data_IF_126264161181
#
_entry.id   IF_126264161181
#
_cell.length_a   1.000
_cell.length_b   1.000
_cell.length_c   1.000
_cell.angle_alpha   90.00
_cell.angle_beta   90.00
_cell.angle_gamma   90.00
#
_symmetry.space_group_name_H-M   'P 1'
#
loop_
_entity.id
_entity.type
_entity.pdbx_description
1 polymer ?
#
# COMPACT_ATOMS: atom_id res chain seq x y z
N UNK A 1 -30.13 -12.30 14.15
CA UNK A 1 -29.02 -11.79 13.01
C UNK A 1 -28.04 -10.96 13.01
N UNK A 2 -27.88 -10.22 13.67
CA UNK A 2 -26.86 -9.12 14.03
C UNK A 2 -25.17 -10.04 14.13
N UNK A 3 -25.20 -11.24 14.98
CA UNK A 3 -23.76 -11.96 15.45
C UNK A 3 -23.19 -12.62 14.30
N UNK A 4 -24.35 -12.58 12.95
CA UNK A 4 -23.07 -12.85 11.66
C UNK A 4 -23.05 -11.58 11.45
N UNK A 5 -22.84 -10.45 11.57
CA UNK A 5 -22.49 -9.32 10.64
C UNK A 5 -21.35 -9.14 10.95
N UNK A 6 -21.03 -9.52 12.47
CA UNK A 6 -19.40 -9.13 12.95
C UNK A 6 -18.89 -10.58 13.50
N UNK A 7 -19.20 -11.71 13.06
CA UNK A 7 -18.67 -12.86 13.10
C UNK A 7 -17.51 -13.22 11.78
N UNK A 8 -16.22 -13.42 12.31
CA UNK A 8 -14.91 -13.79 11.92
C UNK A 8 -15.84 -14.66 10.16
N UNK A 9 -16.88 -14.25 10.09
CA UNK A 9 -17.12 -14.65 8.60
C UNK A 9 -16.16 -14.59 7.35
N UNK A 10 -15.87 -13.72 7.15
CA UNK A 10 -14.83 -12.88 6.13
C UNK A 10 -13.78 -13.40 5.68
N UNK A 11 -12.61 -14.28 6.12
CA UNK A 11 -11.39 -14.66 6.13
C UNK A 11 -12.13 -15.55 4.80
N UNK A 12 -12.98 -16.30 4.07
CA UNK A 12 -13.08 -17.14 3.04
C UNK A 12 -13.59 -16.34 2.11
N UNK A 13 -14.35 -15.07 2.04
CA UNK A 13 -14.54 -14.18 1.19
C UNK A 13 -13.04 -13.40 0.86
N UNK A 14 -12.35 -13.05 2.06
CA UNK A 14 -11.23 -12.00 1.68
C UNK A 14 -10.06 -13.04 1.04
N UNK A 15 -9.82 -15.03 1.41
CA UNK A 15 -9.35 -15.48 0.60
C UNK A 15 -9.07 -15.59 -0.60
N UNK A 16 -10.85 -15.89 -0.71
CA UNK A 16 -11.19 -15.80 -2.17
C UNK A 16 -10.76 -14.22 -3.19
N UNK A 17 -10.90 -13.16 -2.48
CA UNK A 17 -10.48 -11.70 -2.96
C UNK A 17 -9.05 -11.43 -3.31
N UNK A 18 -8.38 -12.24 -2.42
CA UNK A 18 -6.70 -12.31 -2.59
C UNK A 18 -6.44 -13.17 -3.89
N UNK A 19 -6.93 -14.57 -4.33
CA UNK A 19 -6.87 -14.87 -5.10
C UNK A 19 -7.47 -14.86 -6.30
N UNK A 20 -8.29 -13.95 -6.71
CA UNK A 20 -8.58 -12.91 -7.81
C UNK A 20 -8.05 -11.99 -7.96
N UNK A 21 -7.70 -10.95 -6.85
CA UNK A 21 -6.54 -10.09 -7.57
C UNK A 21 -5.25 -10.52 -7.78
N UNK A 22 -4.75 -11.64 -7.02
CA UNK A 22 -3.56 -12.58 -8.06
C UNK A 22 -3.42 -12.63 -9.10
N UNK A 23 -4.71 -13.34 -9.23
CA UNK A 23 -4.93 -13.75 -10.61
C UNK A 23 -5.37 -13.10 -11.96
N UNK A 24 -5.81 -12.17 -11.82
CA UNK A 24 -6.50 -11.36 -12.85
C UNK A 24 -6.27 -9.72 -12.56
N UNK A 25 -6.02 -9.50 -11.47
CA UNK A 25 -5.43 -7.89 -11.18
C UNK A 25 -6.70 -7.11 -11.70
N UNK A 26 -6.30 -6.18 -12.13
CA UNK A 26 -7.42 -5.01 -12.89
C UNK A 26 -7.74 -5.24 -14.34
N UNK A 27 -8.72 -5.88 -14.27
CA UNK A 27 -9.34 -5.97 -15.74
C UNK A 27 -9.49 -4.59 -16.72
N UNK A 28 -8.83 -4.50 -17.76
CA UNK A 28 -8.71 -3.22 -18.34
C UNK A 28 -10.21 -3.27 -18.60
N UNK A 29 -10.73 -4.37 -19.32
CA UNK A 29 -12.28 -4.67 -19.89
C UNK A 29 -13.46 -3.87 -19.13
N UNK A 30 -13.34 -4.05 -18.08
CA UNK A 30 -14.28 -4.02 -16.76
C UNK A 30 -13.86 -1.92 -16.89
N UNK A 31 -13.23 -1.59 -16.31
CA UNK A 31 -12.57 -0.19 -15.92
C UNK A 31 -12.57 0.74 -16.61
N UNK A 32 -12.45 0.11 -18.37
CA UNK A 32 -12.79 0.82 -19.28
C UNK A 32 -14.40 1.45 -19.45
N UNK A 33 -15.35 0.72 -18.54
CA UNK A 33 -16.31 0.61 -18.65
C UNK A 33 -17.52 1.13 -17.75
N UNK A 34 -16.88 1.03 -16.52
CA UNK A 34 -17.11 1.31 -15.15
C UNK A 34 -15.62 2.15 -14.30
N UNK A 35 -15.72 3.31 -13.82
CA UNK A 35 -14.99 3.74 -12.91
C UNK A 35 -14.20 2.55 -11.64
N UNK A 36 -12.90 2.54 -11.65
CA UNK A 36 -12.35 2.18 -10.55
C UNK A 36 -12.82 2.35 -9.30
N UNK A 37 -13.65 1.42 -8.45
CA UNK A 37 -13.96 2.14 -7.12
C UNK A 37 -12.97 3.08 -5.84
N UNK A 38 -11.72 2.85 -6.56
CA UNK A 38 -10.60 3.90 -5.88
C UNK A 38 -10.60 5.30 -6.38
N UNK A 39 -10.49 5.01 -8.15
CA UNK A 39 -10.61 6.61 -8.66
C UNK A 39 -12.14 7.40 -8.02
N UNK A 40 -13.06 6.74 -7.78
CA UNK A 40 -14.26 7.59 -7.33
C UNK A 40 -14.12 7.93 -6.18
N UNK A 41 -13.18 7.19 -5.27
CA UNK A 41 -12.49 7.70 -4.05
C UNK A 41 -11.95 9.15 -4.26
N UNK A 42 -10.94 8.79 -5.25
CA UNK A 42 -9.85 10.12 -5.05
C UNK A 42 -10.99 11.22 -6.23
N UNK A 43 -11.84 10.90 -7.10
CA UNK A 43 -12.85 12.13 -7.53
C UNK A 43 -13.63 13.28 -6.65
N UNK A 44 -14.06 12.04 -5.51
CA UNK A 44 -14.77 12.71 -3.91
C UNK A 44 -13.68 13.66 -3.57
N UNK A 45 -12.56 12.54 -3.15
CA UNK A 45 -11.56 13.44 -2.13
C UNK A 45 -11.03 15.02 -2.88
N UNK A 46 -11.19 14.84 -4.39
CA UNK A 46 -10.60 15.87 -5.34
C UNK A 46 -11.60 17.11 -5.39
N UNK A 47 -12.77 16.43 -5.25
CA UNK A 47 -13.74 17.34 -4.89
C UNK A 47 -14.07 18.26 -3.55
N UNK A 48 -13.85 17.44 -2.84
CA UNK A 48 -13.81 18.15 -1.07
C UNK A 48 -12.28 19.19 -0.93
N UNK A 49 -11.61 18.98 -1.50
CA UNK A 49 -10.31 19.78 -1.60
C UNK A 49 -10.38 21.18 -2.41
N UNK A 50 -11.32 20.94 -3.77
CA UNK A 50 -11.79 22.34 -4.15
C UNK A 50 -12.60 22.91 -3.66
N UNK A 51 -13.43 22.30 -3.08
CA UNK A 51 -15.08 23.06 -1.96
C UNK A 51 -14.48 24.01 -0.68
N UNK A 52 -13.68 22.72 -0.07
CA UNK A 52 -13.40 22.90 1.18
C UNK A 52 -11.88 23.30 1.76
N UNK A 53 -11.18 23.79 1.08
CA UNK A 53 -9.99 23.76 1.24
C UNK A 53 -9.69 25.16 0.30
N UNK A 54 -10.11 26.45 0.78
CA UNK A 54 -10.07 27.89 0.30
C UNK A 54 -9.03 28.20 0.21
N UNK A 55 -8.09 28.96 -0.28
CA UNK A 55 -6.54 29.30 -0.13
C UNK A 55 -6.43 30.66 0.68
N UNK A 56 -7.67 31.41 0.54
CA UNK A 56 -7.74 32.76 1.42
C UNK A 56 -8.45 32.42 3.13
N UNK A 57 -8.65 31.31 3.73
CA UNK A 57 -9.38 30.77 4.79
C UNK A 57 -8.01 30.62 6.12
N UNK A 58 -8.03 30.86 6.95
CA UNK A 58 -6.96 30.97 8.07
C UNK A 58 -6.78 29.00 8.14
N UNK A 59 -5.47 28.74 8.43
CA UNK A 59 -5.00 27.38 8.67
C UNK A 59 -5.70 26.64 9.68
N UNK A 60 -6.29 27.43 10.61
CA UNK A 60 -7.32 26.55 11.47
C UNK A 60 -8.39 26.38 11.08
N UNK A 61 -9.11 26.98 10.20
CA UNK A 61 -10.63 27.07 9.60
C UNK A 61 -10.15 26.15 8.48
N UNK A 62 -9.02 25.69 7.56
CA UNK A 62 -8.62 24.61 6.69
C UNK A 62 -8.41 23.21 7.67
N UNK A 63 -7.64 23.37 8.79
CA UNK A 63 -7.62 21.95 9.64
C UNK A 63 -9.47 20.97 9.96
N UNK A 64 -10.13 22.25 10.63
CA UNK A 64 -11.28 21.70 11.16
C UNK A 64 -11.96 21.21 9.96
N UNK A 65 -12.41 21.87 8.60
CA UNK A 65 -12.93 21.46 7.65
C UNK A 65 -11.94 20.29 6.89
N UNK A 66 -11.13 20.46 7.34
CA UNK A 66 -10.07 18.78 6.57
C UNK A 66 -10.53 17.58 7.58
N UNK A 67 -10.82 17.97 8.97
CA UNK A 67 -10.84 16.88 9.52
C UNK A 67 -12.81 16.71 9.77
N UNK A 68 -13.70 17.21 9.27
CA UNK A 68 -14.81 17.01 8.96
C UNK A 68 -15.13 16.48 7.77
N UNK A 69 -14.22 16.66 6.62
CA UNK A 69 -14.22 16.16 5.59
C UNK A 69 -13.77 14.88 5.52
N UNK A 70 -12.58 14.18 6.34
CA UNK A 70 -12.01 12.87 6.42
C UNK A 70 -12.91 12.28 7.57
N UNK A 71 -13.53 12.84 8.53
CA UNK A 71 -14.69 12.20 8.97
C UNK A 71 -16.08 11.41 8.41
N UNK A 72 -16.58 12.51 7.51
CA UNK A 72 -17.57 12.65 6.76
C UNK A 72 -17.26 11.28 5.68
N UNK A 73 -16.43 11.59 5.06
CA UNK A 73 -15.53 10.44 4.37
C UNK A 73 -15.37 9.08 5.12
N UNK A 74 -15.02 8.71 6.02
CA UNK A 74 -14.67 7.64 6.71
C UNK A 74 -16.20 6.98 7.16
N UNK A 75 -16.79 8.21 7.39
CA UNK A 75 -18.33 7.49 8.28
C UNK A 75 -18.91 6.84 7.30
N UNK A 76 -19.30 7.96 5.62
CA UNK A 76 -19.49 7.68 4.15
C UNK A 76 -19.89 6.11 3.53
N UNK A 77 -18.33 6.04 3.65
CA UNK A 77 -17.08 4.99 3.23
C UNK A 77 -17.62 3.69 3.92
N UNK A 78 -18.22 3.81 5.11
CA UNK A 78 -18.16 2.51 5.93
C UNK A 78 -19.42 1.96 5.98
N UNK A 79 -20.56 3.05 5.96
CA UNK A 79 -22.10 2.98 5.89
C UNK A 79 -22.17 2.02 4.29
N UNK A 80 -21.38 2.96 3.39
CA UNK A 80 -21.93 2.08 2.06
C UNK A 80 -21.27 0.31 2.39
N UNK A 81 -20.37 0.31 2.61
CA UNK A 81 -19.40 -0.87 2.87
C UNK A 81 -20.11 -1.68 3.67
N UNK A 82 -20.95 -1.12 4.88
CA UNK A 82 -21.89 -1.77 5.61
C UNK A 82 -23.61 -2.39 4.34
N UNK A 83 -23.66 -1.29 3.57
CA UNK A 83 -24.82 -1.77 3.08
C UNK A 83 -24.77 -2.29 2.04
N UNK A 84 -23.33 -2.34 1.31
CA UNK A 84 -23.42 -3.31 -0.11
C UNK A 84 -23.01 -4.39 0.57
N UNK A 85 -21.95 -5.05 2.02
CA UNK A 85 -22.09 -5.93 2.12
C UNK A 85 -23.01 -6.58 2.70
N UNK A 86 -23.79 -6.39 3.77
CA UNK A 86 -25.76 -6.86 3.59
C UNK A 86 -26.24 -7.05 2.98
N UNK A 87 -26.18 -6.71 1.65
CA UNK A 87 -26.96 -6.57 0.12
C UNK A 87 -26.11 -8.07 -0.44
N UNK A 88 -24.72 -8.05 -0.88
CA UNK A 88 -24.13 -9.14 -1.18
C UNK A 88 -24.64 -10.42 -0.52
N UNK A 89 -24.29 -10.34 1.08
CA UNK A 89 -24.65 -11.79 1.67
C UNK A 89 -26.34 -12.16 1.57
N UNK A 90 -26.97 -11.46 0.89
CA UNK A 90 -28.09 -11.37 1.36
C UNK A 90 -28.59 -12.65 -0.05
N UNK A 91 -27.41 -12.62 -1.13
CA UNK A 91 -27.75 -13.25 -2.52
C UNK A 91 -27.47 -14.95 -2.41
N UNK A 92 -27.85 -15.40 -3.56
CA UNK A 92 -27.24 -16.75 -3.49
C UNK A 92 -25.86 -16.43 -3.11
N UNK A 93 -25.05 -17.59 -3.06
CA UNK A 93 -23.69 -17.04 -3.06
C UNK A 93 -22.96 -15.80 -2.80
N UNK A 94 -23.50 -15.58 -1.73
CA UNK A 94 -22.80 -13.96 -1.28
C UNK A 94 -21.82 -13.87 -0.87
N UNK A 95 -21.22 -15.02 -0.20
CA UNK A 95 -19.65 -14.98 0.27
C UNK A 95 -18.84 -14.74 -1.45
N UNK A 96 -19.14 -15.48 -2.21
CA UNK A 96 -18.44 -15.14 -3.29
C UNK A 96 -18.78 -13.59 -4.07
N UNK A 97 -19.58 -13.55 -4.19
CA UNK A 97 -19.56 -12.05 -4.61
C UNK A 97 -19.23 -11.08 -3.41
N UNK A 98 -19.21 -11.17 -2.40
CA UNK A 98 -18.32 -10.48 -1.28
C UNK A 98 -16.59 -10.76 -1.70
N UNK A 99 -16.14 -11.81 -1.74
CA UNK A 99 -14.81 -12.00 -2.62
C UNK A 99 -14.83 -10.90 -3.36
N UNK A 100 -15.69 -11.12 -4.66
CA UNK A 100 -15.09 -10.29 -5.84
C UNK A 100 -15.53 -8.61 -5.93
N UNK A 101 -16.34 -8.69 -4.79
CA UNK A 101 -16.16 -6.97 -4.59
C UNK A 101 -15.27 -6.35 -3.95
N UNK A 102 -14.72 -7.39 -2.88
CA UNK A 102 -13.56 -7.21 -1.66
C UNK A 102 -12.14 -7.31 -3.09
N UNK A 103 -12.23 -7.56 -3.87
CA UNK A 103 -10.63 -8.19 -5.01
C UNK A 103 -10.39 -6.86 -5.56
N UNK A 104 -11.92 -5.51 -6.03
CA UNK A 104 -11.20 -4.55 -6.38
C UNK A 104 -10.48 -3.47 -5.59
N UNK A 105 -10.57 -3.87 -4.59
CA UNK A 105 -9.30 -2.93 -3.36
C UNK A 105 -8.31 -3.33 -2.97
N UNK A 106 -7.60 -4.54 -3.20
CA UNK A 106 -6.29 -5.05 -3.58
C UNK A 106 -5.12 -4.58 -4.51
N UNK A 107 -4.22 -4.62 -4.22
CA UNK A 107 -3.61 -4.35 -5.49
C UNK A 107 -2.46 -5.14 -5.38
N UNK A 108 -1.99 -6.77 -5.25
CA UNK A 108 -1.20 -7.75 -5.31
C UNK A 108 -0.53 -7.77 -7.19
N UNK A 109 -1.59 -7.76 -8.08
CA UNK A 109 -1.01 -8.25 -9.33
C UNK A 109 -0.62 -6.84 -9.79
N UNK A 110 -1.33 -5.56 -9.59
CA UNK A 110 -1.27 -4.61 -10.24
C UNK A 110 0.69 -3.96 -9.86
N UNK A 111 0.39 -4.13 -8.59
CA UNK A 111 1.70 -3.48 -7.50
C UNK A 111 3.24 -4.65 -8.29
N UNK A 112 2.86 -5.83 -8.65
CA UNK A 112 3.77 -7.01 -9.03
C UNK A 112 4.40 -6.27 -10.60
N UNK A 113 2.96 -5.85 -11.27
CA UNK A 113 3.26 -5.22 -12.96
C UNK A 113 4.01 -4.28 -12.64
N UNK A 114 3.73 -3.28 -12.36
CA UNK A 114 4.23 -2.08 -12.07
C UNK A 114 5.70 -2.11 -12.17
N UNK A 115 5.94 -2.68 -10.61
CA UNK A 115 7.56 -3.09 -10.59
C UNK A 115 8.24 -4.07 -11.83
N UNK A 116 7.33 -5.10 -12.16
CA UNK A 116 7.93 -5.68 -12.64
C UNK A 116 8.48 -4.81 -14.34
N UNK A 117 7.44 -4.06 -14.80
CA UNK A 117 7.79 -3.15 -15.89
C UNK A 117 9.17 -2.09 -15.80
N UNK A 118 9.38 -1.65 -14.29
CA UNK A 118 10.67 -1.07 -14.27
C UNK A 118 12.22 -1.96 -14.43
N UNK A 119 12.21 -2.71 -14.06
CA UNK A 119 12.93 -3.81 -14.25
C UNK A 119 13.20 -4.38 -15.96
N UNK A 120 11.78 -4.23 -16.45
CA UNK A 120 11.77 -4.70 -17.80
C UNK A 120 12.50 -3.50 -18.98
N UNK A 121 12.30 -2.07 -18.46
CA UNK A 121 11.87 -0.70 -19.14
C UNK A 121 13.43 -0.92 -19.25
N UNK A 122 14.31 -0.89 -17.72
CA UNK A 122 15.66 -0.86 -17.57
C UNK A 122 16.44 -1.46 -18.48
N UNK A 123 15.69 -3.01 -19.07
CA UNK A 123 16.03 -4.35 -19.68
C UNK A 123 16.23 -3.83 -21.45
N UNK A 124 14.98 -3.44 -21.40
CA UNK A 124 15.17 -3.09 -22.99
C UNK A 124 15.62 -1.75 -23.49
N UNK A 125 15.03 -0.80 -22.34
CA UNK A 125 15.11 0.73 -22.91
C UNK A 125 16.30 1.75 -22.39
N UNK A 126 16.72 0.81 -21.21
CA UNK A 126 18.09 1.70 -20.50
C UNK A 126 17.81 2.59 -19.42
N UNK A 127 18.44 3.58 -18.84
CA UNK A 127 18.07 3.99 -17.77
C UNK A 127 16.79 5.10 -18.16
N UNK A 128 17.05 5.50 -19.01
CA UNK A 128 15.56 6.44 -19.22
C UNK A 128 14.37 5.92 -19.36
N UNK A 129 14.48 4.81 -20.20
CA UNK A 129 13.09 3.94 -20.04
C UNK A 129 12.99 2.75 -18.44
N UNK A 130 13.77 3.22 -18.01
CA UNK A 130 13.58 2.83 -16.54
C UNK A 130 12.86 4.21 -15.48
N UNK A 131 13.55 4.94 -15.84
CA UNK A 131 13.15 6.74 -15.41
C UNK A 131 11.25 7.12 -15.32
N UNK A 132 11.20 6.71 -16.95
CA UNK A 132 9.77 6.60 -17.11
C UNK A 132 8.53 5.83 -16.62
N UNK A 133 9.43 4.52 -16.42
CA UNK A 133 8.78 3.21 -15.67
C UNK A 133 8.31 3.43 -14.32
N UNK A 134 9.91 4.08 -13.62
CA UNK A 134 9.27 3.89 -11.94
C UNK A 134 9.09 5.59 -11.53
N UNK A 135 8.52 6.54 -12.51
CA UNK A 135 7.74 7.25 -12.28
C UNK A 135 6.01 7.27 -12.14
N UNK A 136 6.01 6.27 -12.56
CA UNK A 136 4.15 5.56 -12.08
C UNK A 136 3.88 5.05 -11.05
N UNK A 137 5.11 5.14 -10.24
CA UNK A 137 5.11 4.25 -8.76
C UNK A 137 5.88 5.19 -7.61
N UNK A 138 6.39 6.52 -7.89
CA UNK A 138 7.02 7.22 -6.84
C UNK A 138 6.43 8.08 -6.96
N UNK A 139 6.12 9.00 -6.25
CA UNK A 139 5.90 10.60 -6.07
C UNK A 139 6.57 11.73 -6.18
N UNK A 140 7.69 11.35 -6.34
CA UNK A 140 8.66 12.13 -6.69
C UNK A 140 9.52 12.26 -8.47
N UNK A 141 10.09 12.99 -8.62
CA UNK A 141 10.59 13.19 -10.37
C UNK A 141 12.09 12.62 -10.00
N UNK A 142 11.66 11.22 -10.79
CA UNK A 142 13.10 10.46 -11.14
C UNK A 142 13.55 10.73 -12.36
N UNK A 143 14.01 12.08 -12.85
CA UNK A 143 14.79 12.39 -14.24
C UNK A 143 16.47 12.91 -13.80
N UNK A 144 16.74 12.63 -12.73
CA UNK A 144 18.16 13.02 -12.04
C UNK A 144 18.45 11.38 -11.33
N UNK A 145 17.71 10.29 -11.21
CA UNK A 145 17.97 9.28 -10.92
C UNK A 145 19.41 8.42 -11.84
N UNK A 146 20.05 7.97 -11.03
CA UNK A 146 21.12 7.28 -11.64
C UNK A 146 19.87 6.01 -11.76
N UNK A 147 20.89 4.66 -12.26
CA UNK A 147 20.06 3.25 -12.58
C UNK A 147 20.21 2.47 -11.16
N UNK A 148 20.87 2.61 -10.40
CA UNK A 148 20.90 2.16 -8.90
C UNK A 148 19.66 2.88 -8.05
N UNK A 149 19.91 4.12 -8.66
CA UNK A 149 19.02 5.21 -7.60
C UNK A 149 17.22 4.61 -8.15
N UNK A 150 17.21 4.31 -9.49
CA UNK A 150 15.83 3.85 -10.25
C UNK A 150 15.10 2.69 -9.55
N UNK A 151 16.62 1.66 -9.41
CA UNK A 151 16.35 0.30 -8.93
C UNK A 151 15.70 0.56 -7.18
N UNK A 152 16.02 1.12 -7.04
CA UNK A 152 16.13 1.30 -4.91
C UNK A 152 14.76 1.81 -5.35
N UNK A 153 14.36 3.06 -6.02
CA UNK A 153 13.13 3.52 -5.24
C UNK A 153 11.52 2.86 -5.72
N UNK A 154 12.32 1.97 -7.44
CA UNK A 154 11.17 0.95 -7.43
C UNK A 154 11.22 -0.23 -6.16
N UNK A 155 12.41 -0.58 -5.48
CA UNK A 155 12.01 -1.52 -4.20
C UNK A 155 11.35 -1.22 -2.93
N UNK A 156 12.22 0.02 -3.02
CA UNK A 156 11.28 0.65 -2.03
C UNK A 156 9.56 1.08 -2.22
N UNK A 157 9.47 1.63 -3.29
CA UNK A 157 7.45 0.85 -3.79
C UNK A 157 7.22 0.20 -3.28
N UNK A 158 7.96 -0.95 -3.65
CA UNK A 158 7.06 -2.48 -3.59
C UNK A 158 6.90 -2.84 -1.92
N UNK A 159 7.98 -2.42 -0.94
CA UNK A 159 7.63 -2.41 0.00
C UNK A 159 6.88 -1.76 1.09
N UNK A 160 6.57 0.19 0.64
CA UNK A 160 5.84 0.59 0.70
C UNK A 160 4.35 -0.03 0.27
N UNK A 161 4.24 -0.14 -0.50
CA UNK A 161 2.85 -0.71 -1.14
C UNK A 161 2.46 -1.81 -0.76
N UNK A 162 3.35 -2.91 -0.90
CA UNK A 162 3.07 -4.34 -0.15
C UNK A 162 2.56 -3.57 1.62
N UNK A 163 2.70 -3.44 2.21
CA UNK A 163 2.14 -2.65 3.19
C UNK A 163 0.94 -1.70 3.16
N UNK A 164 0.59 -1.23 2.07
CA UNK A 164 -0.50 -0.30 2.34
C UNK A 164 -1.41 -0.65 0.92
N UNK A 165 -0.59 -1.18 -0.12
CA UNK A 165 -1.83 -1.75 -1.45
C UNK A 165 -2.44 -3.33 -0.80
N UNK A 166 -1.85 -3.85 0.00
CA UNK A 166 -2.09 -5.39 0.16
C UNK A 166 -2.00 -5.61 1.17
N UNK A 167 -1.46 -5.86 2.27
CA UNK A 167 -1.35 -5.89 3.82
C UNK A 167 -2.44 -5.21 4.44
N UNK A 168 -2.73 -3.68 4.74
CA UNK A 168 -3.62 -3.14 5.08
C UNK A 168 -4.85 -3.70 4.66
N UNK A 169 -5.20 -2.92 3.76
CA UNK A 169 -6.86 -3.65 3.31
C UNK A 169 -6.99 -4.97 3.53
N UNK A 170 -5.86 -6.09 3.17
CA UNK A 170 -6.81 -7.11 3.60
C UNK A 170 -6.62 -7.54 5.60
N UNK A 171 -5.70 -6.40 6.26
CA UNK A 171 -5.93 -6.66 7.73
C UNK A 171 -7.34 -5.74 8.38
N UNK A 172 -7.98 -4.57 7.69
CA UNK A 172 -9.37 -4.17 7.79
C UNK A 172 -10.38 -5.29 7.18
N UNK A 173 -10.00 -5.58 6.21
CA UNK A 173 -10.96 -6.20 5.41
C UNK A 173 -11.65 -7.76 6.70
N UNK A 174 -10.08 -8.15 7.17
CA UNK A 174 -10.50 -9.58 8.15
C UNK A 174 -11.14 -9.12 9.18
N UNK A 175 -10.22 -7.59 9.41
CA UNK A 175 -11.51 -7.24 11.33
C UNK A 175 -12.91 -6.64 10.87
N UNK A 176 -12.95 -5.87 9.92
CA UNK A 176 -14.26 -5.23 9.72
C UNK A 176 -15.05 -5.85 8.93
N UNK A 177 -14.84 -6.61 7.64
CA UNK A 177 -15.09 -6.85 6.51
C UNK A 177 -14.82 -5.97 5.22
N UNK A 178 -15.84 -6.07 4.80
CA UNK A 178 -16.17 -4.56 3.15
C UNK A 178 -16.01 -3.05 3.94
N UNK A 179 -17.03 -3.19 4.97
CA UNK A 179 -16.60 -1.88 6.17
C UNK A 179 -15.59 -1.32 5.65
N UNK A 180 -14.61 -1.96 6.79
CA UNK A 180 -13.58 -1.16 6.68
C UNK A 180 -12.54 -1.75 5.51
N UNK A 181 -12.87 -2.42 5.04
CA UNK A 181 -11.56 -2.71 3.47
C UNK A 181 -11.88 -1.12 2.85
N UNK A 182 -13.52 -0.95 2.65
CA UNK A 182 -13.65 1.24 1.95
C UNK A 182 -13.03 2.01 2.62
N UNK A 183 -13.59 1.85 3.83
CA UNK A 183 -12.70 3.18 4.89
C UNK A 183 -11.36 3.23 4.71
N UNK A 184 -10.71 1.90 4.93
CA UNK A 184 -9.19 1.85 4.95
C UNK A 184 -8.63 2.42 3.74
N UNK A 185 -8.97 2.18 2.39
CA UNK A 185 -9.18 2.91 0.88
C UNK A 185 -9.37 4.08 1.12
N UNK A 186 -10.19 4.90 1.81
CA UNK A 186 -10.84 6.18 1.35
C UNK A 186 -9.85 6.89 2.33
N UNK A 187 -9.01 6.56 3.48
CA UNK A 187 -8.29 7.61 4.14
C UNK A 187 -6.68 6.84 3.59
N UNK A 188 -6.29 5.94 2.89
CA UNK A 188 -5.16 5.81 2.52
C UNK A 188 -5.01 6.53 1.21
N UNK A 189 -6.54 6.64 0.42
CA UNK A 189 -6.59 7.61 -0.84
C UNK A 189 -6.33 8.94 -0.48
N UNK A 190 -7.19 9.21 0.57
CA UNK A 190 -6.92 10.70 0.67
C UNK A 190 -5.70 11.30 1.04
N UNK A 191 -4.92 10.52 1.91
CA UNK A 191 -3.81 10.51 2.74
C UNK A 191 -2.52 10.95 1.32
N UNK A 192 -2.38 10.04 -0.27
CA UNK A 192 -1.93 10.06 -0.91
C UNK A 192 -2.27 11.28 -1.65
N UNK A 193 -3.04 12.27 -1.64
CA UNK A 193 -3.70 12.97 -2.31
C UNK A 193 -3.61 14.26 -2.11
N UNK A 194 -4.19 14.52 -0.66
CA UNK A 194 -3.86 15.61 0.19
C UNK A 194 -3.20 15.57 1.74
N UNK A 195 -2.28 14.55 1.75
CA UNK A 195 -1.93 14.34 2.87
C UNK A 195 -0.55 15.37 3.36
N UNK A 196 0.40 15.34 1.31
CA UNK A 196 1.18 15.61 1.46
C UNK A 196 1.80 17.61 2.53
N UNK A 197 2.61 17.68 3.27
CA UNK A 197 2.74 18.71 3.61
C UNK A 197 3.79 20.09 2.30
N UNK A 198 2.49 20.01 1.49
CA UNK A 198 2.45 21.52 0.40
C UNK A 198 1.86 22.55 1.26
N UNK A 199 1.95 23.95 0.87
CA UNK A 199 1.13 24.98 1.46
C UNK A 199 0.23 24.79 1.13
N UNK A 200 -0.25 24.28 -0.04
CA UNK A 200 -2.04 23.94 0.08
C UNK A 200 -2.69 22.93 1.07
N UNK A 201 -1.74 21.92 1.37
CA UNK A 201 -2.67 20.76 2.29
C UNK A 201 -1.72 20.71 3.29
N UNK A 202 -0.94 21.10 4.03
CA UNK A 202 -0.28 21.07 5.30
C UNK A 202 -1.41 21.42 6.09
N UNK A 203 -2.34 21.93 5.90
CA UNK A 203 -3.25 22.51 7.19
C UNK A 203 -4.85 21.39 6.68
N UNK A 204 -5.40 21.34 5.70
CA UNK A 204 -6.31 20.91 5.21
C UNK A 204 -6.17 19.09 4.93
N UNK A 205 -4.94 18.41 4.94
CA UNK A 205 -4.51 17.22 4.34
C UNK A 205 -4.52 16.94 5.91
N UNK A 206 -4.05 17.32 6.92
CA UNK A 206 -3.33 16.68 7.89
C UNK A 206 -3.80 15.90 8.74
N UNK A 207 -5.59 15.81 8.77
CA UNK A 207 -5.69 14.63 9.23
C UNK A 207 -5.68 13.48 8.65
N UNK A 208 -5.69 13.49 7.57
CA UNK A 208 -5.67 12.72 6.18
C UNK A 208 -4.34 11.68 7.00
N UNK A 209 -3.47 12.69 6.61
CA UNK A 209 -2.04 12.13 7.08
C UNK A 209 -1.74 11.01 8.22
N UNK A 210 -2.35 12.13 9.27
CA UNK A 210 -2.48 11.65 10.84
C UNK A 210 -3.23 10.18 10.79
N UNK A 211 -4.08 9.65 10.54
CA UNK A 211 -5.14 8.60 10.62
C UNK A 211 -4.52 7.75 9.55
N UNK A 212 -4.19 7.82 8.23
CA UNK A 212 -3.39 7.10 7.43
C UNK A 212 -2.26 6.76 8.53
N UNK A 213 -1.53 7.35 9.08
CA UNK A 213 -0.23 6.94 9.87
C UNK A 213 -0.53 5.78 10.81
N UNK A 214 -1.30 6.22 11.63
CA UNK A 214 -2.43 5.54 12.56
C UNK A 214 -2.97 4.58 12.09
N UNK A 215 -3.30 4.40 11.43
CA UNK A 215 -4.14 2.94 10.64
C UNK A 215 -3.13 1.93 9.99
N UNK A 216 -2.25 2.41 9.77
CA UNK A 216 -1.34 1.93 9.08
C UNK A 216 0.04 0.79 9.87
N UNK A 217 -0.49 1.27 11.43
CA UNK A 217 0.66 0.87 12.66
C UNK A 217 0.55 -0.47 12.56
N UNK A 218 -0.60 -1.54 12.59
CA UNK A 218 -0.39 -2.67 12.81
C UNK A 218 0.00 -3.49 11.10
N UNK A 219 -0.77 -2.89 10.22
CA UNK A 219 -0.28 -3.44 9.06
C UNK A 219 1.09 -3.64 8.43
N UNK A 220 1.78 -2.00 8.93
CA UNK A 220 2.89 -2.27 7.76
C UNK A 220 3.95 -2.93 9.33
N UNK A 221 4.03 -3.65 10.65
CA UNK A 221 4.79 -4.51 11.61
C UNK A 221 4.38 -5.96 10.77
N UNK A 222 2.52 -6.06 10.60
CA UNK A 222 2.52 -7.28 9.73
C UNK A 222 3.50 -7.74 8.38
N UNK A 223 3.53 -6.75 7.51
CA UNK A 223 3.84 -6.26 6.26
C UNK A 223 5.34 -6.94 6.65
N UNK A 224 6.10 -6.46 7.31
CA UNK A 224 7.78 -6.45 7.92
C UNK A 224 7.51 -8.00 8.49
N UNK A 225 7.08 -8.52 9.25
CA UNK A 225 6.78 -9.84 9.46
C UNK A 225 6.70 -10.56 7.85
N UNK A 226 5.71 -10.41 7.14
CA UNK A 226 5.35 -11.31 6.07
C UNK A 226 6.79 -11.58 5.31
N UNK A 227 7.52 -10.22 5.25
CA UNK A 227 8.77 -9.99 4.45
C UNK A 227 9.77 -10.55 4.90
N UNK A 228 9.90 -10.46 6.05
CA UNK A 228 11.31 -11.25 7.07
C UNK A 228 10.99 -13.11 7.03
N UNK A 229 9.42 -13.12 6.98
CA UNK A 229 8.97 -14.78 7.36
C UNK A 229 9.56 -15.37 5.87
N UNK A 230 9.21 -14.63 4.79
CA UNK A 230 9.13 -14.83 3.08
C UNK A 230 10.33 -15.19 2.84
N UNK A 231 11.87 -14.80 3.98
CA UNK A 231 13.23 -14.91 3.35
C UNK A 231 13.82 -16.14 3.40
N UNK A 232 12.92 -17.02 4.74
CA UNK A 232 12.86 -17.98 4.56
C UNK A 232 12.64 -18.87 3.40
N UNK A 233 12.19 -18.67 2.39
CA UNK A 233 11.10 -19.36 1.19
C UNK A 233 12.20 -19.04 0.00
N UNK A 234 13.43 -17.82 -0.01
CA UNK A 234 13.70 -17.63 -1.41
C UNK A 234 15.37 -18.06 -1.26
N UNK A 235 15.76 -18.34 -2.30
CA UNK A 235 17.43 -18.20 -2.01
C UNK A 235 18.47 -17.18 -1.94
N UNK A 236 19.15 -17.02 -1.20
CA UNK A 236 19.83 -16.07 -0.43
C UNK A 236 19.39 -15.02 0.11
N UNK A 237 17.99 -15.50 0.76
CA UNK A 237 17.17 -14.80 1.76
C UNK A 237 17.84 -14.99 2.93
N UNK A 238 18.00 -14.07 3.65
CA UNK A 238 18.44 -13.87 5.37
C UNK A 238 17.19 -13.34 6.11
N UNK A 239 16.62 -14.09 7.16
CA UNK A 239 15.36 -14.04 8.00
C UNK A 239 16.17 -13.08 9.16
N UNK A 240 17.55 -13.42 9.48
CA UNK A 240 18.05 -12.92 10.49
C UNK A 240 18.29 -11.39 10.27
N UNK A 241 19.05 -11.34 9.07
CA UNK A 241 19.04 -10.24 8.48
C UNK A 241 18.19 -9.69 8.61
N UNK A 242 16.99 -9.70 8.20
CA UNK A 242 15.65 -9.11 8.00
C UNK A 242 15.21 -8.51 9.33
N UNK A 243 15.07 -9.33 10.76
CA UNK A 243 14.66 -9.01 11.48
C UNK A 243 15.67 -7.94 12.34
N UNK A 244 17.19 -7.93 12.34
CA UNK A 244 18.15 -7.48 12.90
C UNK A 244 18.23 -5.99 12.10
N UNK A 245 17.89 -6.07 10.98
CA UNK A 245 17.70 -4.42 10.36
C UNK A 245 16.44 -3.59 10.56
N UNK A 246 15.05 -5.02 11.05
CA UNK A 246 14.07 -4.09 11.33
C UNK A 246 14.44 -3.56 12.47
N UNK A 247 14.76 -3.89 13.68
CA UNK A 247 15.39 -3.42 14.57
C UNK A 247 16.02 -1.75 15.21
N UNK A 248 17.39 -2.72 14.29
CA UNK A 248 17.99 -1.31 14.27
C UNK A 248 17.70 0.18 13.52
N UNK A 249 16.72 0.06 11.85
CA UNK A 249 16.87 0.74 11.08
C UNK A 249 15.32 1.25 11.15
N UNK A 250 14.12 0.24 11.30
CA UNK A 250 12.93 0.75 10.57
C UNK A 250 12.32 2.25 11.33
N UNK A 251 12.46 2.84 12.76
CA UNK A 251 12.29 3.84 13.20
C UNK A 251 12.68 5.06 12.88
N UNK A 252 13.88 4.86 11.94
CA UNK A 252 15.23 5.64 11.76
C UNK A 252 14.62 6.58 10.40
N UNK A 253 13.17 5.72 9.80
CA UNK A 253 12.62 6.12 8.71
C UNK A 253 11.83 7.36 9.10
N UNK A 254 11.28 8.59 7.99
CA UNK A 254 10.71 10.04 8.46
C UNK A 254 9.37 9.10 8.87
N UNK A 255 8.67 8.26 7.67
CA UNK A 255 7.66 7.50 8.05
C UNK A 255 7.12 6.47 9.00
N UNK A 256 6.30 6.71 9.98
CA UNK A 256 6.30 6.01 10.76
C UNK A 256 5.95 4.40 10.64
N UNK A 257 5.84 4.20 9.30
CA UNK A 257 4.91 2.65 8.48
C UNK A 257 5.78 2.23 7.74
N UNK A 258 6.15 3.05 7.16
CA UNK A 258 7.10 2.43 5.29
C UNK A 258 8.53 2.17 5.60
N UNK A 259 8.92 2.86 6.62
CA UNK A 259 10.04 2.10 7.63
C UNK A 259 10.24 0.96 7.57
N UNK A 260 9.18 -0.19 8.02
CA UNK A 260 9.29 -1.10 8.50
C UNK A 260 9.40 -2.45 7.45
N UNK A 261 8.62 -2.04 6.46
CA UNK A 261 8.50 -3.36 5.47
C UNK A 261 10.05 -2.76 4.38
N UNK A 262 10.07 -1.81 4.41
CA UNK A 262 11.35 -1.23 3.98
C UNK A 262 12.95 -2.13 4.23
N UNK A 263 12.59 -2.34 5.43
CA UNK A 263 13.94 -2.64 6.66
C UNK A 263 14.26 -3.88 6.33
N UNK A 264 12.76 -4.85 6.78
CA UNK A 264 12.43 -5.88 6.12
C UNK A 264 13.03 -6.61 5.06
N UNK A 265 12.49 -5.70 3.89
CA UNK A 265 13.45 -6.11 2.29
C UNK A 265 14.46 -6.10 2.29
N UNK A 266 15.37 -5.06 2.66
CA UNK A 266 16.23 -4.59 2.99
C UNK A 266 17.52 -5.63 3.05
N UNK A 267 17.01 -6.26 4.57
CA UNK A 267 18.00 -6.68 5.65
C UNK A 267 17.69 -8.42 5.04
N UNK A 268 16.69 -8.59 4.59
CA UNK A 268 16.18 -9.69 3.95
C UNK A 268 17.23 -10.25 2.55
N UNK A 269 17.24 -9.12 1.65
CA UNK A 269 18.13 -9.36 0.73
C UNK A 269 19.27 -8.92 0.44
N UNK A 270 19.85 -8.39 1.47
CA UNK A 270 21.53 -7.75 1.67
C UNK A 270 21.08 -6.49 0.90
N UNK A 271 20.07 -5.20 0.52
CA UNK A 271 20.32 -4.51 0.00
C UNK A 271 20.60 -3.38 0.94
N UNK A 272 20.97 -1.79 0.30
CA UNK A 272 20.89 -0.71 1.16
C UNK A 272 20.14 0.01 0.35
N UNK A 273 18.78 0.66 0.91
CA UNK A 273 17.85 1.32 0.61
C UNK A 273 17.61 2.87 1.31
N UNK A 274 16.87 3.77 0.67
CA UNK A 274 17.02 4.87 1.63
C UNK A 274 18.29 5.79 0.53
N UNK A 275 18.79 6.23 2.02
CA UNK A 275 19.67 6.84 1.65
C UNK A 275 19.82 8.65 1.10
N UNK A 276 21.06 9.13 0.66
CA UNK A 276 21.03 10.82 -0.01
C UNK A 276 20.42 10.87 -0.61
N UNK A 277 19.42 11.57 -1.01
CA UNK A 277 18.07 11.84 -2.03
C UNK A 277 18.36 13.70 -2.35
N UNK A 278 17.73 14.08 -3.38
CA UNK A 278 17.41 15.52 -4.01
C UNK A 278 15.37 15.60 -4.18
N UNK A 279 15.16 16.28 -3.08
CA UNK A 279 14.07 16.83 -3.74
C UNK A 279 13.89 18.59 -4.26
N UNK A 280 13.32 18.47 -5.42
CA UNK A 280 13.47 19.70 -6.41
C UNK A 280 14.90 20.20 -6.28
N UNK A 281 16.00 19.75 -6.49
CA UNK A 281 17.03 20.00 -6.70
C UNK A 281 18.10 20.37 -5.40
N UNK A 282 17.09 19.74 -3.93
CA UNK A 282 17.44 20.50 -2.70
C UNK A 282 17.87 18.91 -2.31
N UNK A 283 19.28 18.89 -1.64
CA UNK A 283 19.78 17.81 -1.11
C UNK A 283 18.90 17.81 0.43
N UNK A 284 19.01 16.31 0.46
CA UNK A 284 18.36 15.96 1.55
C UNK A 284 19.03 14.35 2.24
N UNK A 285 19.42 14.82 3.37
CA UNK A 285 20.49 13.58 3.63
C UNK A 285 19.43 12.75 4.60
N UNK A 286 19.46 11.48 3.90
CA UNK A 286 18.41 10.60 4.54
C UNK A 286 19.17 9.29 5.20
N UNK A 287 19.15 8.88 6.13
CA UNK A 287 19.74 7.84 6.92
C UNK A 287 19.49 6.56 5.50
N UNK A 288 20.51 5.99 5.35
CA UNK A 288 21.09 4.54 4.86
C UNK A 288 19.92 3.37 5.44
N UNK A 289 18.86 2.65 5.34
CA UNK A 289 17.97 1.24 5.68
C UNK A 289 19.02 0.65 5.22
N UNK A 290 19.45 -0.29 5.71
CA UNK A 290 20.81 -1.55 6.15
C UNK A 290 21.94 -1.00 5.18
N UNK A 291 22.93 0.07 5.97
CA UNK A 291 23.59 1.14 5.37
C UNK A 291 25.09 -0.05 4.99
N UNK A 292 25.47 -1.25 5.39
CA UNK A 292 26.00 -2.07 5.07
C UNK A 292 25.70 -2.87 4.28
N UNK A 293 24.56 -2.95 3.50
CA UNK A 293 24.11 -3.89 2.16
C UNK A 293 24.47 -2.95 0.82
N UNK A 294 24.50 -3.55 -0.10
CA UNK A 294 24.83 -3.32 -1.46
C UNK A 294 23.96 -2.29 -2.20
N UNK A 295 24.74 -0.98 -2.46
CA UNK A 295 24.24 0.09 -2.50
C UNK A 295 23.73 0.32 -4.23
N UNK A 296 24.42 -0.35 -4.82
CA UNK A 296 24.64 -0.46 -6.49
C UNK A 296 23.42 -1.45 -6.48
N UNK A 297 22.23 -0.74 -7.20
CA UNK A 297 21.28 -2.22 -7.38
C UNK A 297 21.30 -2.00 -9.06
N UNK A 298 20.78 -3.01 -9.43
CA UNK A 298 19.95 -3.05 -11.25
C UNK A 298 18.53 -4.22 -10.96
N UNK A 299 18.65 -4.49 -12.13
CA UNK A 299 17.42 -4.70 -12.99
C UNK A 299 16.91 -6.09 -12.08
N UNK A 300 17.99 -7.01 -11.81
CA UNK A 300 18.28 -8.33 -11.23
C UNK A 300 17.75 -8.20 -10.07
N UNK A 301 18.26 -7.12 -9.41
CA UNK A 301 17.54 -6.90 -8.10
C UNK A 301 16.01 -6.71 -7.89
N UNK A 302 15.45 -6.02 -8.83
CA UNK A 302 14.04 -6.41 -8.12
C UNK A 302 13.69 -7.45 -8.29
N UNK A 303 13.90 -8.08 -9.27
CA UNK A 303 13.30 -9.37 -9.80
C UNK A 303 13.32 -10.03 -8.36
N UNK A 304 15.15 -10.11 -7.75
CA UNK A 304 14.64 -11.44 -6.42
C UNK A 304 13.65 -10.10 -5.50
N UNK A 305 13.74 -9.25 -5.33
CA UNK A 305 12.71 -8.52 -4.90
C UNK A 305 11.31 -8.67 -4.94
N UNK A 306 10.71 -8.78 -6.09
CA UNK A 306 8.92 -9.29 -6.42
C UNK A 306 9.16 -10.86 -6.29
N UNK A 307 10.37 -11.70 -6.09
CA UNK A 307 10.38 -12.91 -5.32
C UNK A 307 10.18 -13.08 -3.91
N UNK A 308 10.37 -12.17 -3.36
CA UNK A 308 10.13 -12.27 -1.95
C UNK A 308 9.08 -11.50 -1.86
N UNK A 309 8.73 -10.84 -2.31
CA UNK A 309 6.80 -10.15 -2.56
C UNK A 309 5.97 -11.09 -2.71
N UNK A 310 5.99 -12.14 -3.73
CA UNK A 310 4.87 -13.29 -3.86
C UNK A 310 4.85 -13.75 -2.95
N UNK A 311 6.31 -14.35 -2.32
CA UNK A 311 6.26 -15.19 -1.25
C UNK A 311 5.41 -14.62 -0.10
N UNK A 312 5.94 -13.71 0.27
CA UNK A 312 5.30 -12.86 1.55
C UNK A 312 3.18 -12.66 1.01
N UNK A 313 3.13 -12.28 0.13
CA UNK A 313 1.79 -12.44 -0.20
C UNK A 313 1.08 -14.32 -0.17
N UNK A 314 1.71 -14.92 -0.40
CA UNK A 314 1.95 -16.43 -0.48
C UNK A 314 1.45 -16.93 0.90
N UNK A 315 2.70 -16.24 2.17
CA UNK A 315 2.58 -16.42 3.62
C UNK A 315 1.19 -15.68 4.20
N UNK A 316 0.90 -13.97 3.30
CA UNK A 316 -0.62 -13.40 3.91
C UNK A 316 -2.08 -14.33 3.40
N UNK A 317 -2.02 -15.22 2.37
CA UNK A 317 -2.91 -15.92 1.68
C UNK A 317 -3.33 -17.34 3.06
N UNK A 318 -2.46 -17.84 3.18
CA UNK A 318 -1.99 -18.91 4.43
C UNK A 318 -2.52 -18.47 5.65
N UNK A 319 -2.01 -17.57 6.19
CA UNK A 319 -2.28 -16.84 7.29
C UNK A 319 -4.36 -16.75 7.59
N UNK A 320 -4.46 -15.76 6.44
CA UNK A 320 -6.35 -16.17 6.09
C UNK A 320 -7.01 -16.81 6.08
N UNK A 321 -6.21 -18.21 5.43
CA UNK A 321 -6.22 -19.51 5.31
C UNK A 321 -6.82 -20.10 6.46
N UNK A 322 -5.54 -20.06 7.21
CA UNK A 322 -5.84 -20.63 8.85
C UNK A 322 -6.94 -20.02 9.82
N UNK A 323 -6.69 -18.90 9.57
CA UNK A 323 -7.78 -18.23 10.71
C UNK A 323 -9.31 -18.59 9.69
N UNK A 324 -9.35 -18.67 8.09
CA UNK A 324 -10.84 -19.17 8.02
C UNK A 324 -10.83 -20.74 8.44
N UNK A 325 -10.16 -21.54 8.43
CA UNK A 325 -10.38 -23.22 9.03
C UNK A 325 -11.12 -22.97 10.62
N UNK A 326 -10.04 -21.84 11.33
CA UNK A 326 -9.89 -21.73 12.44
C UNK A 326 -11.44 -21.65 12.88
N UNK A 327 -11.98 -20.78 12.39
CA UNK A 327 -13.41 -19.23 12.67
C UNK A 327 -14.26 -20.31 12.22
N UNK A 328 -14.25 -21.50 11.43
CA UNK A 328 -15.48 -22.52 11.25
C UNK A 328 -15.80 -24.00 12.08
#
# INVERSE_FOLDING_TARGET
>A
MTDRLFALSHPAALLLALGIDAAFGEPAAIYRRIPHPVAVIGQIVGWTDRVFNRPGDAGTRRRRAGMAVIAGLVASAFALGWIVQAFLLALPLGRLWLGVAMSAFLAQNSLYGHVADVARAIAVSGLDGGRIAVARIVGRDPSQLDRAAVCRAAIESLAENFSDGVVAPAFWALLLGLPGLIAYKAINTADSMIGHKSERHRDFGRAAARLDDLINLPASRLAALLLALAAFLIPGGDPKAAFATIRRDARRHRSPNAGWPEAALAGALGFALNGPRAYGGVPAEEPWTNESGRKLLDAPDISKALGLYVRACLLLAVAVLVIAVIAH
#
